data_IF_219931570521
#
_entry.id   IF_219931570521
#
_cell.length_a   1.000
_cell.length_b   1.000
_cell.length_c   1.000
_cell.angle_alpha   90.00
_cell.angle_beta   90.00
_cell.angle_gamma   90.00
#
_symmetry.space_group_name_H-M   'P 1'
#
loop_
_entity.id
_entity.type
_entity.pdbx_description
1 polymer ?
#
# COMPACT_ATOMS: atom_id res chain seq x y z
N UNK A 1 -15.22 6.15 -0.56
CA UNK A 1 -15.25 5.39 0.77
C UNK A 1 -15.90 6.27 1.69
N UNK A 2 -16.97 5.56 2.69
CA UNK A 2 -16.79 6.21 3.80
C UNK A 2 -15.62 6.75 5.25
N UNK A 3 -14.77 6.97 4.86
CA UNK A 3 -13.74 6.90 5.62
C UNK A 3 -14.03 7.69 7.09
N UNK A 4 -14.92 8.45 7.28
CA UNK A 4 -15.40 9.27 7.95
C UNK A 4 -16.62 8.40 9.33
N UNK A 5 -16.46 6.96 8.98
CA UNK A 5 -16.92 6.04 10.04
C UNK A 5 -16.09 4.65 9.82
N UNK A 6 -14.87 4.81 9.73
CA UNK A 6 -14.05 3.66 10.04
C UNK A 6 -13.53 3.94 11.44
N UNK A 7 -13.43 2.61 12.17
CA UNK A 7 -13.00 2.16 13.40
C UNK A 7 -11.61 1.84 13.52
N UNK A 8 -10.66 2.41 12.46
CA UNK A 8 -9.20 2.37 12.77
C UNK A 8 -9.06 3.52 13.59
N UNK A 9 -7.85 2.79 14.16
CA UNK A 9 -6.89 3.26 15.35
C UNK A 9 -6.17 4.80 14.94
N UNK A 10 -6.53 6.05 15.58
CA UNK A 10 -5.79 6.84 15.40
C UNK A 10 -4.74 7.04 15.78
N UNK A 11 -3.98 6.37 16.64
CA UNK A 11 -3.09 6.17 17.20
C UNK A 11 -2.32 4.82 17.07
N UNK A 12 -1.09 4.67 17.02
CA UNK A 12 0.02 3.27 16.92
C UNK A 12 -0.62 2.14 17.78
N UNK A 13 -0.87 1.19 17.24
CA UNK A 13 -0.93 0.26 18.15
C UNK A 13 -0.42 -0.86 17.72
N UNK A 14 0.05 -1.42 18.70
CA UNK A 14 0.25 -3.26 18.76
C UNK A 14 -0.42 -3.90 18.03
N UNK A 15 -0.34 -4.90 16.86
CA UNK A 15 -1.10 -5.70 16.35
C UNK A 15 -0.06 -6.80 16.54
N UNK A 16 -0.86 -8.25 16.66
CA UNK A 16 -0.47 -9.96 16.28
C UNK A 16 -0.08 -9.21 14.56
N UNK A 17 1.01 -9.85 14.67
CA UNK A 17 1.40 -10.45 13.24
C UNK A 17 0.40 -11.76 12.62
N UNK A 18 0.51 -12.84 13.25
CA UNK A 18 0.00 -13.74 13.04
C UNK A 18 -1.91 -13.57 12.31
N UNK A 19 -2.18 -12.67 13.40
CA UNK A 19 -3.76 -12.71 13.16
C UNK A 19 -3.85 -11.98 11.62
N UNK A 20 -3.26 -10.83 11.35
CA UNK A 20 -3.10 -10.31 10.42
C UNK A 20 -2.45 -11.25 8.71
N UNK A 21 -2.29 -12.12 9.41
CA UNK A 21 -1.92 -13.24 7.73
C UNK A 21 -2.36 -14.38 7.73
N UNK A 22 -3.27 -14.21 8.31
CA UNK A 22 -4.54 -15.57 8.74
C UNK A 22 -5.21 -15.64 7.39
N UNK A 23 -5.37 -14.66 6.34
CA UNK A 23 -6.47 -14.52 5.24
C UNK A 23 -5.42 -14.63 3.97
N UNK A 24 -4.25 -14.53 4.13
CA UNK A 24 -3.15 -14.82 3.07
C UNK A 24 -2.11 -15.38 3.44
N UNK A 25 -1.99 -16.33 4.16
CA UNK A 25 -1.19 -17.41 4.48
C UNK A 25 0.51 -17.13 4.83
N UNK A 26 0.51 -15.72 4.15
CA UNK A 26 1.75 -15.02 3.84
C UNK A 26 2.18 -13.69 4.60
N UNK A 27 2.72 -13.32 5.25
CA UNK A 27 2.57 -11.94 5.78
C UNK A 27 3.58 -10.72 5.08
N UNK A 28 4.84 -11.28 4.31
CA UNK A 28 4.94 -10.57 2.45
C UNK A 28 3.38 -9.81 1.84
N UNK A 29 3.26 -10.87 1.51
CA UNK A 29 1.82 -11.07 0.60
C UNK A 29 0.78 -9.81 1.54
N UNK A 30 0.72 -10.00 2.92
CA UNK A 30 -0.19 -9.28 3.43
C UNK A 30 0.10 -7.37 3.43
N UNK A 31 1.09 -7.42 3.72
CA UNK A 31 1.80 -6.55 3.92
C UNK A 31 2.00 -5.55 2.86
N UNK A 32 2.32 -6.30 1.14
CA UNK A 32 2.25 -5.94 -0.15
C UNK A 32 0.34 -5.06 -0.71
N UNK A 33 -0.48 -6.34 0.28
CA UNK A 33 -2.12 -5.79 0.04
C UNK A 33 -2.22 -4.88 0.54
N UNK A 34 -1.70 -4.91 2.06
CA UNK A 34 -1.58 -3.57 2.97
C UNK A 34 -1.34 -2.02 2.12
N UNK A 35 -0.02 -2.04 1.80
CA UNK A 35 0.47 -1.09 1.23
C UNK A 35 0.09 -0.78 -0.04
N UNK A 36 -0.05 -1.51 -1.04
CA UNK A 36 -1.47 -1.44 -2.16
C UNK A 36 -2.72 -0.40 -1.55
N UNK A 37 -3.58 -1.35 -1.24
CA UNK A 37 -4.73 -0.46 -0.54
C UNK A 37 -5.12 1.21 0.44
N UNK A 38 -3.64 1.17 0.85
CA UNK A 38 -3.31 2.29 2.04
C UNK A 38 -2.80 3.49 0.82
N UNK A 39 -2.49 3.11 0.11
CA UNK A 39 -2.09 3.96 -1.25
C UNK A 39 -3.44 4.50 -1.72
N UNK A 40 -4.62 3.55 -1.99
CA UNK A 40 -5.42 4.46 -2.91
C UNK A 40 -6.25 4.80 -1.83
N UNK A 41 -6.18 5.14 -0.60
CA UNK A 41 -7.05 5.24 0.56
C UNK A 41 -6.13 6.51 0.37
N UNK A 42 -5.32 6.72 0.44
CA UNK A 42 -3.90 8.14 1.07
C UNK A 42 -4.35 9.02 -0.48
N UNK A 43 -4.71 8.62 -1.65
CA UNK A 43 -4.73 9.13 -2.78
C UNK A 43 -6.41 9.56 -2.58
N UNK A 44 -7.25 9.25 -2.71
CA UNK A 44 -8.31 9.39 -1.96
C UNK A 44 -8.87 10.83 -1.63
N UNK A 45 -8.01 10.11 -0.06
CA UNK A 45 -8.49 11.43 0.40
C UNK A 45 -7.29 12.73 0.33
N UNK A 46 -6.59 12.49 -0.08
CA UNK A 46 -5.57 13.93 -0.68
C UNK A 46 -6.18 14.77 -1.78
N UNK A 47 -7.31 13.90 -2.52
CA UNK A 47 -7.75 14.64 -3.69
C UNK A 47 -9.23 15.07 -3.20
N UNK A 48 -9.91 14.74 -2.17
CA UNK A 48 -11.46 14.93 -1.51
C UNK A 48 -10.82 16.06 -0.46
N UNK A 49 -9.59 16.19 0.02
CA UNK A 49 -8.84 17.42 0.81
C UNK A 49 -8.69 18.84 -0.20
N UNK A 50 -8.49 18.08 -1.06
CA UNK A 50 -7.91 19.40 -1.98
C UNK A 50 -8.98 20.34 -2.91
N UNK A 51 -9.82 18.99 -3.25
CA UNK A 51 -11.15 19.91 -3.75
C UNK A 51 -11.86 20.62 -2.38
N UNK A 52 -11.99 20.01 -1.61
CA UNK A 52 -12.54 21.05 -0.75
C UNK A 52 -11.96 22.60 0.27
N UNK A 53 -10.38 22.08 0.08
CA UNK A 53 -9.58 23.57 0.30
C UNK A 53 -9.99 24.77 -1.12
N UNK A 54 -9.97 23.86 -2.42
CA UNK A 54 -10.55 24.59 -3.15
C UNK A 54 -11.83 25.58 -3.35
N UNK A 55 -13.05 24.72 -3.02
CA UNK A 55 -13.97 25.16 -2.81
C UNK A 55 -13.92 26.69 -2.00
N UNK A 56 -13.21 26.81 -0.60
CA UNK A 56 -12.77 27.44 -0.60
C UNK A 56 -11.88 29.22 -0.75
N UNK A 57 -11.94 28.38 -1.28
CA UNK A 57 -10.25 29.58 -1.87
C UNK A 57 -11.09 30.58 -3.17
N UNK A 58 -11.43 31.97 -1.90
CA UNK A 58 -11.86 32.94 -2.80
C UNK A 58 -10.59 33.57 -3.32
N UNK A 59 -10.89 34.16 -4.47
CA UNK A 59 -10.07 34.58 -5.24
C UNK A 59 -9.74 36.27 -5.00
N UNK A 60 -9.06 36.68 -3.74
CA UNK A 60 -9.28 38.22 -3.07
C UNK A 60 -7.77 39.40 -4.40
N UNK A 61 -8.90 39.57 -5.56
CA UNK A 61 -8.55 40.47 -6.02
C UNK A 61 -8.36 41.90 -6.11
N UNK A 62 -8.40 42.62 -4.56
CA UNK A 62 -8.28 43.64 -3.82
C UNK A 62 -7.07 43.98 -3.38
N UNK A 63 -6.78 45.45 -2.91
CA UNK A 63 -5.40 45.61 -1.63
C UNK A 63 -5.89 45.32 -0.13
N UNK A 64 -6.77 44.87 -0.16
CA UNK A 64 -7.46 44.56 1.20
C UNK A 64 -6.87 44.06 2.21
N UNK A 65 -6.62 43.76 3.29
CA UNK A 65 -6.02 42.90 4.37
C UNK A 65 -6.24 41.68 3.89
N UNK A 66 -5.64 40.53 3.75
CA UNK A 66 -6.18 39.31 3.79
C UNK A 66 -5.99 38.46 5.13
N UNK A 67 -7.23 38.46 5.21
CA UNK A 67 -7.81 37.81 6.53
C UNK A 67 -7.92 36.55 6.45
N UNK A 68 -7.04 35.70 7.99
CA UNK A 68 -7.22 34.40 7.73
C UNK A 68 -8.92 33.14 7.21
N UNK A 69 -8.44 32.54 6.54
CA UNK A 69 -9.74 31.88 6.13
C UNK A 69 -10.50 30.90 7.08
N UNK A 70 -10.75 31.05 7.81
CA UNK A 70 -11.54 29.90 9.33
C UNK A 70 -11.97 28.61 8.37
N UNK A 71 -12.77 28.64 7.31
CA UNK A 71 -12.96 27.28 6.50
C UNK A 71 -12.07 26.78 6.47
N UNK A 72 -11.04 26.78 5.81
CA UNK A 72 -10.06 26.53 5.10
C UNK A 72 -9.40 25.67 6.45
N UNK A 73 -9.28 26.13 7.32
CA UNK A 73 -8.05 26.26 8.26
C UNK A 73 -9.15 24.53 9.36
N UNK A 74 -10.25 24.91 9.32
CA UNK A 74 -11.38 24.09 9.90
C UNK A 74 -11.44 22.59 9.04
N UNK A 75 -10.94 22.46 7.88
CA UNK A 75 -11.26 21.73 6.76
C UNK A 75 -9.84 21.14 7.13
N UNK A 76 -8.68 21.52 6.99
CA UNK A 76 -7.62 20.98 6.94
C UNK A 76 -7.20 20.52 8.57
N UNK A 77 -7.48 20.89 10.23
CA UNK A 77 -7.59 20.41 10.95
C UNK A 77 -8.22 18.63 11.21
N UNK A 78 -9.88 18.94 10.17
CA UNK A 78 -10.70 17.84 10.56
C UNK A 78 -9.47 16.63 9.61
N UNK A 79 -9.04 16.35 8.44
CA UNK A 79 -8.10 15.79 7.50
C UNK A 79 -7.02 15.01 8.63
N UNK A 80 -6.62 16.07 9.38
CA UNK A 80 -5.12 15.72 10.31
C UNK A 80 -5.65 14.88 11.40
N UNK A 81 -7.26 15.21 11.54
CA UNK A 81 -7.31 14.14 13.14
C UNK A 81 -7.93 12.78 12.36
N UNK A 82 -8.14 12.50 11.07
CA UNK A 82 -8.29 10.89 10.62
C UNK A 82 -7.31 9.71 11.05
N UNK A 83 -7.97 8.67 11.07
CA UNK A 83 -6.64 7.98 10.87
C UNK A 83 -5.71 7.96 9.63
N UNK A 84 -4.74 7.41 10.00
CA UNK A 84 -4.13 7.44 8.88
C UNK A 84 -3.77 6.22 8.16
N UNK A 85 -3.79 6.42 6.52
CA UNK A 85 -4.51 5.46 5.70
C UNK A 85 -3.76 4.22 5.58
N UNK A 86 -2.91 3.92 6.22
CA UNK A 86 -2.13 2.62 7.05
C UNK A 86 -3.23 1.51 7.98
N UNK A 87 -3.87 2.85 8.54
CA UNK A 87 -4.25 2.21 9.88
C UNK A 87 -5.74 1.62 9.73
N UNK A 88 -6.42 2.60 8.13
CA UNK A 88 -7.66 2.26 8.07
C UNK A 88 -7.50 0.92 7.19
N UNK A 89 -6.27 1.13 6.30
CA UNK A 89 -6.38 -0.24 5.10
C UNK A 89 -6.18 -1.72 6.09
N UNK A 90 -5.76 -1.74 7.25
CA UNK A 90 -5.58 -2.30 8.23
C UNK A 90 -6.83 -2.86 8.78
N UNK A 91 -7.54 -2.08 9.28
CA UNK A 91 -8.88 -2.26 9.70
C UNK A 91 -9.95 -2.65 8.72
N UNK A 92 -9.45 -2.43 7.59
CA UNK A 92 -10.50 -2.78 6.19
C UNK A 92 -10.22 -4.43 5.89
N UNK A 93 -9.03 -4.75 5.88
CA UNK A 93 -8.38 -5.82 6.22
C UNK A 93 -8.87 -7.01 7.09
N UNK A 94 -9.07 -6.82 8.25
CA UNK A 94 -9.19 -7.32 9.78
C UNK A 94 -10.82 -7.31 9.48
N UNK A 95 -11.61 -6.89 8.71
CA UNK A 95 -13.22 -6.50 8.46
C UNK A 95 -13.39 -7.68 7.17
N UNK A 96 -12.59 -8.04 6.65
CA UNK A 96 -12.41 -8.81 4.95
C UNK A 96 -12.97 -7.81 4.00
N UNK A 97 -12.76 -6.58 4.10
CA UNK A 97 -13.31 -5.80 3.19
C UNK A 97 -12.72 -5.41 2.09
N UNK A 98 -11.54 -6.29 2.05
CA UNK A 98 -10.19 -6.07 0.71
C UNK A 98 -10.07 -7.05 -0.10
N UNK A 99 -10.79 -7.21 -0.89
CA UNK A 99 -10.57 -7.94 -2.41
C UNK A 99 -9.13 -7.70 -2.47
N UNK A 100 -8.63 -8.57 -2.76
CA UNK A 100 -7.10 -8.64 -3.39
C UNK A 100 -6.98 -10.63 -4.60
N UNK A 101 -6.20 -10.00 -5.45
CA UNK A 101 -5.97 -11.18 -6.74
C UNK A 101 -4.58 -10.95 -7.21
N UNK A 102 -4.08 -12.54 -7.15
CA UNK A 102 -2.53 -12.31 -7.32
C UNK A 102 -2.80 -12.90 -8.74
N UNK A 103 -2.35 -11.71 -9.64
CA UNK A 103 -1.79 -12.09 -11.17
C UNK A 103 -1.12 -13.78 -11.39
N UNK A 104 -1.69 -14.09 -12.64
CA UNK A 104 -1.19 -15.67 -12.97
C UNK A 104 0.21 -15.01 -13.09
N UNK A 105 1.38 -16.24 -12.82
CA UNK A 105 2.83 -16.07 -13.32
C UNK A 105 2.76 -16.06 -14.39
N UNK A 106 3.22 -14.58 -15.32
CA UNK A 106 3.94 -14.29 -16.65
C UNK A 106 5.11 -15.66 -16.18
N UNK A 107 5.26 -16.95 -17.43
CA UNK A 107 6.14 -18.12 -17.20
C UNK A 107 7.34 -17.22 -18.28
N UNK A 108 7.36 -15.93 -18.72
CA UNK A 108 8.10 -15.44 -19.27
C UNK A 108 9.44 -15.58 -18.89
N UNK A 109 10.21 -15.76 -17.75
CA UNK A 109 11.55 -15.73 -17.42
C UNK A 109 12.38 -17.23 -17.31
N UNK A 110 12.41 -17.27 -18.70
CA UNK A 110 13.01 -18.12 -19.05
C UNK A 110 14.82 -18.73 -18.33
N UNK A 111 15.17 -18.91 -17.06
CA UNK A 111 16.27 -18.70 -16.43
C UNK A 111 16.47 -20.22 -17.10
N UNK A 112 17.83 -20.00 -18.17
CA UNK A 112 18.59 -21.13 -18.00
C UNK A 112 18.99 -21.80 -17.30
N UNK A 113 18.86 -23.33 -17.56
CA UNK A 113 19.42 -24.22 -16.40
C UNK A 113 20.76 -24.23 -16.40
N UNK A 114 21.37 -24.11 -15.05
CA UNK A 114 22.92 -23.90 -14.65
C UNK A 114 23.32 -25.67 -14.58
N UNK A 115 22.76 -26.78 -14.70
CA UNK A 115 22.63 -27.88 -14.52
C UNK A 115 23.67 -28.71 -16.22
N UNK A 116 23.54 -27.98 -16.90
CA UNK A 116 24.56 -28.19 -18.43
C UNK A 116 25.75 -27.88 -18.41
N UNK A 117 26.60 -27.07 -17.30
CA UNK A 117 28.00 -27.21 -17.02
C UNK A 117 28.14 -28.03 -16.40
N UNK A 118 27.63 -28.97 -15.32
CA UNK A 118 27.60 -30.10 -14.41
C UNK A 118 28.02 -31.30 -15.43
N UNK A 119 27.50 -31.55 -16.13
CA UNK A 119 27.41 -32.88 -17.05
C UNK A 119 28.43 -33.03 -18.44
N UNK A 120 28.94 -32.17 -18.45
CA UNK A 120 30.42 -31.83 -19.39
C UNK A 120 31.50 -32.32 -18.56
N UNK A 121 31.86 -31.81 -16.90
CA UNK A 121 32.79 -31.93 -16.40
C UNK A 121 32.59 -33.39 -15.50
N UNK A 122 31.93 -33.88 -15.71
CA UNK A 122 31.36 -35.12 -14.96
C UNK A 122 31.81 -36.40 -16.65
N UNK A 123 31.73 -36.20 -17.49
CA UNK A 123 32.04 -37.24 -18.48
C UNK A 123 33.25 -36.51 -19.14
N UNK A 124 34.37 -35.72 -18.53
CA UNK A 124 35.19 -35.82 -19.02
C UNK A 124 36.60 -36.10 -17.58
N UNK A 125 35.60 -36.06 -16.84
CA UNK A 125 36.84 -37.06 -15.69
C UNK A 125 36.53 -38.40 -15.90
N UNK A 126 35.39 -39.22 -16.57
CA UNK A 126 35.50 -40.55 -16.98
C UNK A 126 35.97 -40.94 -18.30
N UNK A 127 36.69 -40.34 -19.28
CA UNK A 127 37.44 -40.48 -19.88
C UNK A 127 39.04 -40.03 -19.87
N UNK A 128 39.64 -39.48 -18.65
CA UNK A 128 40.74 -39.42 -18.56
C UNK A 128 40.94 -40.44 -17.58
N UNK A 129 40.33 -41.39 -16.91
CA UNK A 129 40.83 -42.49 -15.97
C UNK A 129 41.05 -43.59 -16.99
N UNK A 130 40.38 -44.10 -18.66
CA UNK A 130 40.47 -44.96 -19.20
C UNK A 130 41.27 -45.37 -20.13
N UNK A 131 43.14 -44.62 -19.89
CA UNK A 131 44.07 -44.26 -20.51
C UNK A 131 45.08 -44.57 -19.75
#
# INVERSE_FOLDING_TARGET
MNYKKTNASKTTISRDTKDLSKETENIYKTISILSKRARQIGVEMKEELLEKIDEFATTNNSLEEVFENKEQIEVSRYYERLPKSTSIAIQELIEGNVYHRVPEPENDIDFPDVNDEEKENQSEIVQKDKK
#
